data_IF_527443759255
#
_entry.id   IF_527443759255
#
_cell.length_a   1.000
_cell.length_b   1.000
_cell.length_c   1.000
_cell.angle_alpha   90.00
_cell.angle_beta   90.00
_cell.angle_gamma   90.00
#
_symmetry.space_group_name_H-M   'P 1'
#
loop_
_entity.id
_entity.type
_entity.pdbx_description
1 polymer ?
#
# COMPACT_ATOMS: atom_id res chain seq x y z
N UNK A 1 19.11 18.79 -3.76
CA UNK A 1 18.35 18.26 -4.28
C UNK A 1 18.63 16.98 -5.06
N UNK A 2 18.91 15.42 -4.89
CA UNK A 2 19.53 14.76 -5.37
C UNK A 2 18.36 13.62 -5.81
N UNK A 3 17.98 13.37 -6.57
CA UNK A 3 17.40 12.38 -7.02
C UNK A 3 18.06 11.21 -7.05
N UNK A 4 17.52 10.46 -6.52
CA UNK A 4 18.20 8.64 -6.35
C UNK A 4 17.72 7.78 -7.57
N UNK A 5 17.92 7.86 -8.77
CA UNK A 5 17.14 7.42 -9.74
C UNK A 5 18.13 6.04 -9.48
N UNK A 6 17.42 4.75 -9.20
CA UNK A 6 17.83 3.28 -8.98
C UNK A 6 17.31 2.51 -10.04
N UNK A 7 18.39 2.48 -11.18
CA UNK A 7 18.46 1.48 -12.52
C UNK A 7 18.44 0.02 -11.98
N UNK A 8 17.51 -0.58 -12.57
CA UNK A 8 17.55 -2.31 -12.66
C UNK A 8 17.65 -2.69 -11.77
N UNK A 9 17.27 -3.68 -11.50
CA UNK A 9 17.09 -5.30 -10.86
C UNK A 9 16.31 -5.93 -10.24
N UNK A 10 15.52 -6.98 -10.67
CA UNK A 10 15.02 -8.21 -10.87
C UNK A 10 14.93 -8.76 -9.37
N UNK A 11 14.41 -8.28 -7.89
CA UNK A 11 14.48 -9.11 -7.19
C UNK A 11 13.50 -8.72 -5.99
N UNK A 12 13.07 -10.04 -5.76
CA UNK A 12 11.72 -9.77 -4.69
C UNK A 12 12.34 -9.48 -3.46
N UNK A 13 12.11 -8.34 -2.96
CA UNK A 13 12.79 -7.81 -0.97
C UNK A 13 11.29 -6.58 -1.67
N UNK A 14 10.32 -6.68 0.12
CA UNK A 14 9.85 -5.56 0.49
C UNK A 14 10.63 -4.03 0.57
N UNK A 15 10.02 -3.65 -0.19
CA UNK A 15 11.14 -2.35 -0.25
C UNK A 15 12.22 -1.82 -1.39
N UNK A 16 12.09 -1.89 -2.48
CA UNK A 16 12.99 -2.02 -3.32
C UNK A 16 12.10 -1.33 -4.47
N UNK A 17 11.10 -0.47 -4.54
CA UNK A 17 10.28 0.42 -5.44
C UNK A 17 9.00 0.31 -5.55
N UNK A 18 8.21 -0.79 -5.11
CA UNK A 18 7.21 -1.31 -4.81
C UNK A 18 6.37 -0.51 -3.95
N UNK A 19 4.89 -0.13 -3.69
CA UNK A 19 4.37 0.47 -2.63
C UNK A 19 3.59 -0.33 -1.68
N UNK A 20 4.26 -0.18 -0.52
CA UNK A 20 4.04 -0.27 0.74
C UNK A 20 2.59 -1.31 1.26
N UNK A 21 1.64 -0.51 0.34
CA UNK A 21 0.24 -0.77 0.44
C UNK A 21 -0.30 -1.95 -0.21
N UNK A 22 0.13 -1.36 -1.80
CA UNK A 22 -0.51 -2.46 -2.78
C UNK A 22 0.77 -3.29 -3.48
N UNK A 23 2.00 -2.92 -3.35
CA UNK A 23 2.90 -3.19 -3.82
C UNK A 23 2.76 -3.95 -5.33
N UNK A 24 2.39 -2.35 -5.87
CA UNK A 24 2.45 -1.94 -7.47
C UNK A 24 3.64 -1.10 -7.53
N UNK A 25 4.34 -1.81 -8.57
CA UNK A 25 5.94 -1.20 -8.93
C UNK A 25 5.86 -0.02 -9.07
N UNK A 26 6.86 0.97 -8.59
CA UNK A 26 7.07 2.31 -9.16
C UNK A 26 6.60 2.85 -10.98
N UNK A 27 7.54 1.69 -11.30
CA UNK A 27 7.02 1.70 -13.31
C UNK A 27 5.45 1.65 -13.53
N UNK A 28 4.85 1.69 -13.03
CA UNK A 28 3.43 1.19 -13.44
C UNK A 28 2.32 1.55 -12.56
N UNK A 29 2.43 2.63 -11.42
CA UNK A 29 1.66 3.43 -11.06
C UNK A 29 1.66 4.56 -11.92
N UNK A 30 0.41 5.05 -11.91
CA UNK A 30 -0.28 6.46 -13.15
C UNK A 30 0.08 7.38 -12.44
N UNK A 31 0.73 7.56 -10.80
CA UNK A 31 1.35 8.85 -10.40
C UNK A 31 2.19 8.66 -10.01
N UNK A 32 3.05 9.59 -9.70
CA UNK A 32 4.15 9.64 -8.84
C UNK A 32 4.13 8.95 -7.28
N UNK A 33 5.09 7.93 -6.66
CA UNK A 33 5.12 7.96 -5.03
C UNK A 33 5.59 8.97 -4.51
N UNK A 34 5.15 8.76 -2.77
CA UNK A 34 5.56 9.89 -2.27
C UNK A 34 5.77 9.06 -1.01
N UNK A 35 6.39 9.65 -0.46
CA UNK A 35 6.47 9.17 1.59
C UNK A 35 5.43 9.71 2.22
N UNK A 36 4.74 8.74 2.73
CA UNK A 36 3.29 8.48 3.11
C UNK A 36 3.48 8.70 4.86
N UNK A 37 2.35 9.19 5.41
CA UNK A 37 3.01 9.35 7.18
C UNK A 37 1.98 7.80 7.37
N UNK A 38 2.45 7.33 8.15
CA UNK A 38 1.48 5.64 8.41
C UNK A 38 0.89 6.33 9.62
N UNK A 39 1.20 7.15 10.87
CA UNK A 39 0.74 8.08 11.69
C UNK A 39 0.48 9.64 10.69
N UNK A 40 -0.41 9.93 10.54
CA UNK A 40 -0.64 11.56 9.89
C UNK A 40 0.06 12.47 11.15
N UNK A 41 0.82 13.49 10.56
CA UNK A 41 1.25 14.64 11.12
C UNK A 41 0.10 15.21 12.11
N UNK A 42 -0.87 15.49 11.43
CA UNK A 42 -1.81 16.10 12.13
C UNK A 42 -2.59 15.34 13.33
N UNK A 43 -2.19 14.20 13.22
CA UNK A 43 -2.24 13.60 14.81
C UNK A 43 -1.36 13.02 14.96
N UNK A 44 -0.28 13.77 14.94
CA UNK A 44 0.84 13.52 16.13
C UNK A 44 2.02 12.75 15.61
N UNK A 45 2.09 12.39 14.21
CA UNK A 45 2.75 11.40 13.44
C UNK A 45 4.40 11.96 13.14
N UNK A 46 5.57 11.54 13.14
CA UNK A 46 6.87 11.49 12.98
C UNK A 46 6.99 12.24 11.40
N UNK A 47 8.15 12.39 10.88
CA UNK A 47 8.86 12.33 9.85
C UNK A 47 9.86 10.97 9.88
N UNK A 48 9.99 10.27 11.27
CA UNK A 48 10.93 9.29 10.81
C UNK A 48 10.88 8.29 10.13
N UNK A 49 11.79 7.64 9.63
CA UNK A 49 11.72 6.46 8.39
C UNK A 49 10.81 5.56 8.87
N UNK A 50 10.80 5.04 10.64
CA UNK A 50 9.53 4.31 10.71
C UNK A 50 8.10 4.60 10.46
N UNK A 51 8.00 5.51 10.53
CA UNK A 51 6.76 6.32 10.05
C UNK A 51 6.15 6.67 8.79
N UNK A 52 7.39 6.65 7.93
CA UNK A 52 6.82 6.79 6.54
C UNK A 52 6.85 5.63 5.59
N UNK A 53 5.63 5.80 5.10
CA UNK A 53 5.82 4.50 3.75
C UNK A 53 6.03 5.17 2.59
N UNK A 54 6.49 4.18 1.56
CA UNK A 54 6.36 4.43 -0.29
C UNK A 54 5.23 3.97 -0.82
N UNK A 55 4.55 5.36 -0.80
CA UNK A 55 3.20 4.95 -1.58
C UNK A 55 3.17 5.32 -2.98
N UNK A 56 2.15 5.12 -3.68
CA UNK A 56 1.67 5.60 -5.04
C UNK A 56 0.24 6.23 -4.13
N UNK A 57 -0.09 7.65 -5.71
CA UNK A 57 -0.80 8.32 -5.62
C UNK A 57 -2.22 7.92 -5.13
N UNK A 58 -2.73 6.86 -5.62
CA UNK A 58 -4.18 6.51 -5.02
C UNK A 58 -3.87 5.59 -3.76
N UNK A 59 -3.15 5.23 -3.21
CA UNK A 59 -2.66 4.34 -2.23
C UNK A 59 -2.69 5.74 -1.05
N UNK A 60 -1.79 6.63 -1.19
CA UNK A 60 -2.05 7.79 -0.53
C UNK A 60 -3.06 8.56 -0.56
N UNK A 61 -3.81 9.09 -1.43
CA UNK A 61 -4.74 9.68 -1.32
C UNK A 61 -6.09 9.21 -1.01
N UNK A 62 -6.29 7.29 -0.64
CA UNK A 62 -6.81 7.06 -0.26
C UNK A 62 -6.91 7.17 1.29
N UNK A 63 -6.07 6.96 1.75
CA UNK A 63 -5.31 6.63 3.27
C UNK A 63 -5.52 8.07 3.81
N UNK A 64 -4.58 8.96 3.02
CA UNK A 64 -5.18 10.54 3.49
C UNK A 64 -4.88 10.37 4.97
N UNK A 65 -5.32 11.32 6.37
CA UNK A 65 -5.21 11.25 7.33
C UNK A 65 -6.05 10.23 8.51
N UNK A 66 -6.29 9.32 7.44
CA UNK A 66 -7.19 8.25 7.98
C UNK A 66 -6.49 7.00 8.71
N UNK A 67 -6.76 6.66 9.92
CA UNK A 67 -6.09 5.67 10.44
C UNK A 67 -6.41 4.51 10.77
N UNK A 68 -7.62 4.69 10.64
CA UNK A 68 -8.77 3.46 10.95
C UNK A 68 -9.62 3.66 9.77
N UNK A 69 -10.56 2.54 9.49
CA UNK A 69 -11.90 2.22 8.85
C UNK A 69 -12.84 1.35 8.80
N UNK A 70 -13.99 1.96 8.56
CA UNK A 70 -15.09 0.76 9.60
C UNK A 70 -15.10 -0.42 8.90
N UNK A 71 -15.20 -1.57 9.07
CA UNK A 71 -15.24 -2.91 8.79
C UNK A 71 -16.74 -3.04 7.84
N UNK A 72 -16.75 -3.68 6.86
CA UNK A 72 -18.03 -3.51 6.22
C UNK A 72 -18.90 -4.46 6.79
N UNK A 73 -18.42 -5.58 7.10
CA UNK A 73 -18.72 -6.59 8.04
C UNK A 73 -19.59 -6.63 9.21
N UNK A 74 -18.56 -6.28 10.16
CA UNK A 74 -18.75 -5.95 11.40
C UNK A 74 -19.38 -4.99 11.82
N UNK A 75 -19.12 -3.86 11.22
CA UNK A 75 -19.52 -2.02 11.38
C UNK A 75 -18.89 -1.86 12.79
N UNK A 76 -17.72 -2.42 13.24
CA UNK A 76 -16.83 -1.45 14.10
C UNK A 76 -15.74 -0.62 13.56
N UNK A 77 -15.19 0.30 13.90
CA UNK A 77 -14.10 0.46 13.64
C UNK A 77 -12.57 -0.44 13.69
N UNK A 78 -11.80 -0.69 13.01
CA UNK A 78 -10.82 -1.09 12.81
C UNK A 78 -9.68 -0.56 11.96
N UNK A 79 -8.52 -0.49 12.69
CA UNK A 79 -6.97 -0.18 12.09
C UNK A 79 -7.02 -0.57 11.00
N UNK A 80 -5.96 0.58 10.39
CA UNK A 80 -5.98 0.62 8.71
C UNK A 80 -4.54 -0.39 8.84
N UNK A 81 -4.40 -1.28 7.67
CA UNK A 81 -2.84 -1.84 7.64
C UNK A 81 -1.86 -1.35 7.67
N UNK A 82 -0.71 -1.65 8.25
CA UNK A 82 0.26 -0.78 8.49
C UNK A 82 1.52 -1.33 8.08
N UNK A 83 2.48 -1.48 7.06
CA UNK A 83 2.86 -1.44 6.56
C UNK A 83 4.70 -2.33 7.19
N UNK A 84 5.04 -1.68 8.12
CA UNK A 84 6.03 -2.01 9.25
C UNK A 84 5.67 -2.87 10.31
N UNK A 85 4.23 -3.37 10.44
CA UNK A 85 3.42 -3.98 11.89
C UNK A 85 3.67 -5.07 11.25
N UNK A 86 2.71 -4.95 10.29
CA UNK A 86 1.23 -6.47 9.83
C UNK A 86 2.58 -6.97 8.39
N UNK A 87 2.19 -8.44 8.19
CA UNK A 87 2.71 -9.16 7.28
C UNK A 87 1.57 -8.82 5.65
N UNK A 88 1.90 -8.23 4.94
CA UNK A 88 0.66 -8.25 3.90
C UNK A 88 0.12 -9.02 3.15
N UNK A 89 0.71 -10.34 3.10
CA UNK A 89 -0.11 -11.86 3.00
C UNK A 89 -0.66 -12.39 4.25
N UNK A 90 -0.67 -11.98 5.19
CA UNK A 90 -2.18 -12.24 6.34
C UNK A 90 -3.02 -11.37 6.10
N UNK A 91 -3.25 -10.51 5.26
CA UNK A 91 -4.32 -9.44 5.59
C UNK A 91 -4.95 -9.45 3.44
N UNK A 92 -4.01 -9.26 2.54
CA UNK A 92 -4.61 -9.34 1.04
C UNK A 92 -3.77 -10.55 0.48
N UNK A 93 -4.99 -10.69 -0.45
CA UNK A 93 -4.55 -11.97 -1.35
C UNK A 93 -4.67 -10.49 -2.95
N UNK A 94 -4.39 -11.55 -3.97
CA UNK A 94 -4.28 -11.21 -5.21
C UNK A 94 -6.18 -12.09 -5.36
N UNK A 95 -6.54 -11.28 -6.06
CA UNK A 95 -8.38 -11.85 -6.93
C UNK A 95 -7.66 -12.84 -7.91
N UNK A 96 -8.62 -14.33 -8.36
CA UNK A 96 -8.34 -14.51 -9.20
C UNK A 96 -7.33 -14.54 -10.27
N UNK A 97 -7.71 -13.52 -10.80
CA UNK A 97 -7.06 -12.64 -12.20
C UNK A 97 -6.01 -11.97 -12.01
N UNK A 98 -5.33 -12.09 -10.79
CA UNK A 98 -3.95 -11.39 -10.55
C UNK A 98 -4.69 -9.68 -10.94
N UNK A 99 -5.40 -9.52 -10.84
CA UNK A 99 -5.86 -7.75 -11.15
C UNK A 99 -5.78 -7.17 -10.22
N UNK A 100 -6.61 -7.25 -8.96
CA UNK A 100 -7.09 -6.95 -7.41
C UNK A 100 -6.44 -7.54 -6.58
N UNK A 101 -6.18 -6.64 -5.37
CA UNK A 101 -5.96 -7.10 -3.80
C UNK A 101 -7.35 -7.20 -3.04
N UNK A 102 -7.32 -8.75 -2.52
CA UNK A 102 -8.51 -8.58 -1.66
C UNK A 102 -8.22 -8.53 -0.59
N UNK A 103 -8.98 -8.14 0.44
CA UNK A 103 -8.95 -8.00 1.72
C UNK A 103 -8.69 -9.51 2.15
N UNK A 104 -8.29 -10.42 2.71
CA UNK A 104 -8.38 -11.68 3.19
C UNK A 104 -9.35 -11.69 4.41
N UNK A 105 -9.58 -10.86 5.26
CA UNK A 105 -10.09 -10.81 6.80
C UNK A 105 -10.76 -9.63 6.47
N UNK A 106 -12.28 -9.63 6.55
CA UNK A 106 -13.01 -8.10 6.89
C UNK A 106 -12.57 -7.27 7.89
N UNK A 107 -12.05 -7.78 8.39
CA UNK A 107 -11.04 -7.06 9.52
C UNK A 107 -10.07 -5.61 9.21
N UNK A 108 -8.99 -5.41 8.07
CA UNK A 108 -8.68 -4.49 7.70
C UNK A 108 -8.95 -3.99 5.93
N UNK A 109 -10.15 -3.95 5.80
CA UNK A 109 -9.96 -3.76 4.28
C UNK A 109 -10.06 -1.99 3.90
N UNK A 110 -8.91 -1.97 3.39
CA UNK A 110 -8.77 -1.55 2.07
C UNK A 110 -9.35 -1.68 1.45
N UNK A 111 -10.55 -1.02 0.96
CA UNK A 111 -11.43 -1.32 -0.54
C UNK A 111 -10.73 -0.35 -1.34
N UNK A 112 -9.91 -0.70 -2.03
CA UNK A 112 -9.58 -0.21 -3.11
C UNK A 112 -10.40 -0.70 -4.06
N UNK A 113 -11.92 -0.26 -4.47
CA UNK A 113 -12.10 -0.47 -6.02
C UNK A 113 -11.05 0.83 -6.52
N UNK A 114 -10.89 0.29 -8.03
CA UNK A 114 -10.03 1.46 -8.92
C UNK A 114 -8.37 1.60 -8.41
N UNK A 115 -7.87 0.61 -8.50
CA UNK A 115 -6.70 0.67 -10.01
C UNK A 115 -6.72 -0.39 -10.42
N UNK A 116 -7.30 -0.70 -11.77
CA UNK A 116 -7.27 -1.22 -12.92
C UNK A 116 -5.97 -1.29 -13.52
N UNK A 117 -4.75 -2.10 -12.90
CA UNK A 117 -3.45 -2.09 -13.28
C UNK A 117 -3.20 -3.95 -14.23
N UNK A 118 -3.45 -3.75 -15.43
CA UNK A 118 -2.93 -5.15 -16.68
C UNK A 118 -1.95 -5.19 -15.70
N UNK A 119 -1.43 -6.60 -14.83
CA UNK A 119 -0.96 -7.60 -15.05
C UNK A 119 -0.50 -7.75 -15.96
N UNK A 120 0.85 -8.07 -16.85
CA UNK A 120 1.93 -8.64 -17.49
C UNK A 120 2.43 -9.88 -17.20
N UNK A 121 2.24 -10.67 -16.87
CA UNK A 121 2.14 -12.00 -16.23
C UNK A 121 3.29 -12.44 -14.94
N UNK A 122 2.99 -13.51 -14.62
CA UNK A 122 2.68 -14.24 -13.11
C UNK A 122 4.30 -14.71 -12.95
N UNK A 123 4.80 -14.90 -11.87
CA UNK A 123 6.23 -15.36 -11.63
C UNK A 123 6.36 -16.86 -11.32
N UNK A 124 6.86 -17.67 -11.88
CA UNK A 124 6.89 -19.46 -12.18
C UNK A 124 7.30 -19.49 -10.40
#
# INVERSE_FOLDING_TARGET
MEYFICHSGIGQTPGRGNCEYCLVPFGFSPDTFHFEHILPLSLGGTSDPENLAWADGGCNGHKHVKTQHFDPLTKQPARLYHPRLDKWNEHFQWSEDETLHLPKRAKRAFHLPFLFLPRTEPPR
#
